data_IF_546268868936
#
_entry.id   IF_546268868936
#
_cell.length_a   1.000
_cell.length_b   1.000
_cell.length_c   1.000
_cell.angle_alpha   90.00
_cell.angle_beta   90.00
_cell.angle_gamma   90.00
#
_symmetry.space_group_name_H-M   'P 1'
#
loop_
_entity.id
_entity.type
_entity.pdbx_description
1 polymer ?
#
# COMPACT_ATOMS: atom_id res chain seq x y z
N UNK A 1 -3.26 1.47 12.84
CA UNK A 1 -2.71 2.44 11.78
C UNK A 1 -1.57 2.14 10.93
N UNK A 2 -1.86 2.34 9.89
CA UNK A 2 -1.14 1.53 9.17
C UNK A 2 0.52 1.76 8.59
N UNK A 3 1.45 1.62 10.03
CA UNK A 3 2.97 1.74 10.20
C UNK A 3 3.48 2.60 9.62
N UNK A 4 3.06 4.15 9.50
CA UNK A 4 3.38 4.92 8.31
C UNK A 4 3.94 4.70 7.27
N UNK A 5 3.13 3.45 6.32
CA UNK A 5 3.89 2.88 5.19
C UNK A 5 2.73 3.30 4.39
N UNK A 6 2.73 3.57 3.13
CA UNK A 6 2.34 4.00 2.15
C UNK A 6 0.95 2.57 1.84
N UNK A 7 -0.32 3.03 0.65
CA UNK A 7 -0.98 2.04 0.37
C UNK A 7 -0.82 1.44 -0.69
N UNK A 8 -1.12 0.36 -0.67
CA UNK A 8 -0.87 -0.61 -2.15
C UNK A 8 -0.98 0.03 -3.20
N UNK A 9 -1.99 1.05 -3.56
CA UNK A 9 -2.79 1.77 -4.46
C UNK A 9 -1.64 2.74 -4.84
N UNK A 10 -0.16 3.46 -4.15
CA UNK A 10 0.37 4.57 -4.62
C UNK A 10 1.10 4.70 -6.17
N UNK A 11 1.81 3.74 -6.66
CA UNK A 11 2.07 3.71 -7.37
C UNK A 11 0.52 4.74 -8.72
N UNK A 12 -0.29 3.46 -8.75
CA UNK A 12 -1.21 4.17 -10.05
C UNK A 12 -1.85 5.31 -9.33
N UNK A 13 -2.02 5.86 -8.41
CA UNK A 13 -2.62 7.37 -7.70
C UNK A 13 -1.12 8.04 -8.12
N UNK A 14 0.00 7.52 -8.67
CA UNK A 14 0.90 8.78 -8.35
C UNK A 14 1.84 8.54 -9.67
N UNK A 15 1.64 7.71 -10.30
CA UNK A 15 2.46 7.22 -11.79
C UNK A 15 2.40 8.70 -12.72
N UNK A 16 1.43 9.37 -12.79
CA UNK A 16 1.31 9.94 -13.51
C UNK A 16 1.50 11.90 -13.31
N UNK A 17 1.77 11.89 -11.97
CA UNK A 17 2.25 12.83 -10.87
C UNK A 17 3.69 13.50 -11.10
N UNK A 18 4.21 12.20 -10.68
CA UNK A 18 5.74 11.90 -10.67
C UNK A 18 6.38 10.91 -10.48
N UNK A 19 7.78 10.81 -10.82
CA UNK A 19 8.90 9.12 -10.63
C UNK A 19 8.09 8.82 -9.48
N UNK A 20 7.57 8.27 -8.87
CA UNK A 20 6.77 7.29 -8.00
C UNK A 20 7.67 6.73 -7.13
N UNK A 21 8.26 5.56 -8.02
CA UNK A 21 9.17 4.89 -8.32
C UNK A 21 10.51 5.16 -7.52
N UNK A 22 11.41 6.10 -8.02
CA UNK A 22 12.45 6.91 -7.39
C UNK A 22 11.75 6.99 -6.10
N UNK A 23 11.08 8.04 -5.32
CA UNK A 23 9.96 8.58 -4.65
C UNK A 23 9.94 7.35 -3.65
N UNK A 24 9.33 5.92 -3.92
CA UNK A 24 9.51 5.14 -2.78
C UNK A 24 10.98 4.76 -2.84
N UNK A 25 11.70 4.16 -3.61
CA UNK A 25 13.14 3.84 -3.28
C UNK A 25 13.73 4.54 -2.77
N UNK A 26 13.89 5.86 -2.62
CA UNK A 26 14.82 6.66 -1.68
C UNK A 26 14.35 6.85 -0.43
N UNK A 27 12.22 6.88 -0.30
CA UNK A 27 12.37 6.62 1.11
C UNK A 27 12.10 5.77 1.90
N UNK A 28 11.91 4.58 1.58
CA UNK A 28 11.69 3.42 2.39
C UNK A 28 12.66 2.16 1.81
N UNK A 29 12.92 1.65 3.11
CA UNK A 29 13.92 0.31 2.62
C UNK A 29 13.06 -0.73 2.21
N UNK A 30 13.88 -1.72 1.44
CA UNK A 30 13.29 -2.72 0.92
C UNK A 30 12.43 -3.83 1.51
N UNK A 31 12.75 -3.93 2.78
CA UNK A 31 11.54 -4.76 3.92
C UNK A 31 10.69 -3.86 3.61
N UNK A 32 10.42 -2.59 3.85
CA UNK A 32 9.14 -1.79 4.08
C UNK A 32 8.37 -2.02 2.76
N UNK A 33 9.15 -2.11 1.69
CA UNK A 33 8.65 -2.08 0.01
C UNK A 33 8.04 -3.11 0.46
N UNK A 34 8.43 -4.18 0.24
CA UNK A 34 7.75 -5.66 0.82
C UNK A 34 7.11 -5.74 1.37
N UNK A 35 6.92 -5.28 2.61
CA UNK A 35 5.79 -5.36 3.50
C UNK A 35 4.12 -4.49 2.57
N UNK A 36 4.78 -3.50 2.01
CA UNK A 36 3.67 -2.80 1.10
C UNK A 36 3.12 -3.53 -0.17
N UNK A 37 4.36 -3.97 -0.91
CA UNK A 37 3.52 -4.83 -2.06
C UNK A 37 3.64 -6.70 -2.15
N UNK A 38 4.10 -7.37 -1.09
CA UNK A 38 4.00 -8.46 -0.94
C UNK A 38 2.62 -8.91 -0.82
N UNK A 39 2.62 -9.87 -1.28
CA UNK A 39 1.05 -10.75 -0.83
C UNK A 39 0.41 -11.05 -1.93
N UNK A 40 -0.81 -11.48 -2.33
CA UNK A 40 -2.05 -11.54 -3.27
C UNK A 40 -2.57 -10.54 -2.62
N UNK A 41 -3.29 -9.59 -3.43
CA UNK A 41 -4.24 -8.28 -3.24
C UNK A 41 -5.69 -9.11 -2.26
N UNK A 42 -5.80 -9.02 -1.54
CA UNK A 42 -7.01 -9.48 -1.19
C UNK A 42 -8.42 -8.79 -1.71
N UNK A 43 -8.84 -10.12 -2.14
CA UNK A 43 -10.20 -10.05 -2.79
C UNK A 43 -11.48 -8.52 -2.51
N UNK A 44 -12.33 -8.20 -3.29
CA UNK A 44 -13.05 -7.27 -2.91
C UNK A 44 -14.25 -7.42 -1.52
N UNK A 45 -14.31 -8.95 -1.39
CA UNK A 45 -14.92 -9.59 -0.19
C UNK A 45 -14.09 -9.64 1.08
N UNK A 46 -12.74 -9.79 1.03
CA UNK A 46 -11.87 -9.37 1.78
C UNK A 46 -11.76 -8.54 2.61
N UNK A 47 -11.89 -7.19 1.85
CA UNK A 47 -11.18 -6.01 2.03
C UNK A 47 -12.94 -5.34 2.51
N UNK A 48 -14.04 -5.44 2.17
CA UNK A 48 -15.53 -5.66 2.88
C UNK A 48 -15.59 -5.38 4.18
N UNK A 49 -15.17 -6.66 4.28
CA UNK A 49 -14.92 -7.98 5.45
C UNK A 49 -14.13 -6.86 6.68
N UNK A 50 -12.77 -6.77 6.43
CA UNK A 50 -12.04 -5.74 7.05
C UNK A 50 -12.55 -4.54 7.51
N UNK A 51 -13.23 -3.89 6.53
CA UNK A 51 -13.74 -2.35 6.82
C UNK A 51 -14.84 -2.50 7.82
N UNK A 52 -15.61 -3.64 7.39
CA UNK A 52 -17.02 -4.44 8.82
C UNK A 52 -16.34 -4.31 10.45
N UNK A 53 -15.62 -4.96 9.95
CA UNK A 53 -14.77 -5.55 11.53
C UNK A 53 -13.93 -4.26 12.21
N UNK A 54 -13.28 -3.05 11.06
CA UNK A 54 -12.88 -2.26 11.69
C UNK A 54 -13.60 -1.15 12.86
N UNK A 55 -14.85 -1.37 13.18
CA UNK A 55 -15.60 -0.74 13.94
C UNK A 55 -16.17 -1.12 15.68
N UNK A 56 -15.01 -1.57 15.79
CA UNK A 56 -15.00 -2.45 17.50
C UNK A 56 -13.53 -2.01 17.97
#
# INVERSE_FOLDING_TARGET
>A
MNDSLPCRNIIGCWKERMDILAFLRETFTDDQLEKVFRGVPKSRIERIIDTLNTND
#
